data_IF_600804706357
#
_entry.id   IF_600804706357
#
_cell.length_a   1.000
_cell.length_b   1.000
_cell.length_c   1.000
_cell.angle_alpha   90.00
_cell.angle_beta   90.00
_cell.angle_gamma   90.00
#
_symmetry.space_group_name_H-M   'P 1'
#
loop_
_entity.id
_entity.type
_entity.pdbx_description
1 polymer ?
#
# COMPACT_ATOMS: atom_id res chain seq x y z
N UNK A 1 -35.16 -21.61 -79.09
CA UNK A 1 -34.60 -23.04 -79.36
C UNK A 1 -33.10 -23.73 -78.62
N UNK A 2 -33.48 -24.58 -77.24
CA UNK A 2 -32.31 -25.56 -77.59
C UNK A 2 -31.21 -25.46 -77.49
N UNK A 3 -30.03 -25.23 -76.84
CA UNK A 3 -29.17 -26.73 -76.29
C UNK A 3 -27.87 -26.29 -77.60
N UNK A 4 -26.86 -26.19 -76.98
CA UNK A 4 -26.28 -27.08 -75.87
C UNK A 4 -24.33 -26.86 -76.05
N UNK A 5 -23.75 -26.73 -74.82
CA UNK A 5 -22.78 -27.64 -74.03
C UNK A 5 -21.19 -27.18 -75.15
N UNK A 6 -20.52 -27.07 -73.77
CA UNK A 6 -18.71 -27.51 -73.56
C UNK A 6 -17.28 -26.71 -73.96
N UNK A 7 -16.70 -26.92 -72.33
CA UNK A 7 -15.50 -26.65 -72.26
C UNK A 7 -14.39 -25.78 -73.02
N UNK A 8 -13.15 -25.57 -72.23
CA UNK A 8 -11.97 -24.86 -72.16
C UNK A 8 -11.02 -24.16 -71.46
N UNK A 9 -10.56 -25.04 -70.51
CA UNK A 9 -9.43 -24.37 -69.67
C UNK A 9 -8.05 -23.50 -70.51
N UNK A 10 -7.85 -22.53 -69.14
CA UNK A 10 -6.59 -22.19 -68.84
C UNK A 10 -6.81 -20.70 -69.17
N UNK A 11 -6.00 -20.05 -67.35
CA UNK A 11 -4.78 -20.55 -67.16
C UNK A 11 -3.85 -19.28 -67.25
N UNK A 12 -3.31 -18.14 -66.70
CA UNK A 12 -3.08 -18.38 -65.26
C UNK A 12 -1.79 -17.46 -64.32
N UNK A 13 -2.26 -16.06 -63.23
CA UNK A 13 -1.03 -15.98 -62.62
C UNK A 13 -1.39 -15.23 -61.28
N UNK A 14 -1.32 -16.00 -60.32
CA UNK A 14 -1.12 -15.08 -59.16
C UNK A 14 -0.47 -15.88 -58.07
N UNK A 15 1.00 -14.84 -57.71
CA UNK A 15 1.73 -15.44 -57.31
C UNK A 15 1.27 -15.42 -55.42
N UNK A 16 0.98 -16.53 -55.38
CA UNK A 16 0.83 -16.78 -53.43
C UNK A 16 2.46 -16.85 -52.79
N UNK A 17 2.86 -16.00 -52.21
CA UNK A 17 4.16 -15.98 -51.36
C UNK A 17 3.71 -16.72 -50.04
N UNK A 18 4.24 -18.06 -50.34
CA UNK A 18 4.21 -18.78 -49.36
C UNK A 18 5.45 -18.31 -48.24
N UNK A 19 5.04 -17.27 -47.09
CA UNK A 19 6.15 -17.15 -46.07
C UNK A 19 6.12 -18.41 -45.13
N UNK A 20 6.61 -19.32 -45.30
CA UNK A 20 6.63 -20.01 -44.04
C UNK A 20 7.99 -19.84 -42.89
N UNK A 21 7.16 -18.82 -42.09
CA UNK A 21 8.01 -18.34 -40.79
C UNK A 21 8.43 -20.21 -40.48
N UNK A 22 9.30 -20.71 -40.18
CA UNK A 22 10.40 -21.68 -39.04
C UNK A 22 9.81 -20.39 -38.09
N UNK A 23 8.47 -20.93 -37.15
CA UNK A 23 9.03 -21.03 -35.87
C UNK A 23 10.13 -21.85 -35.64
N UNK A 24 11.14 -21.34 -34.78
CA UNK A 24 12.25 -22.07 -34.57
C UNK A 24 11.65 -22.52 -32.84
N UNK A 25 11.28 -24.00 -33.08
CA UNK A 25 10.63 -24.30 -31.47
C UNK A 25 11.90 -24.19 -30.87
N UNK A 26 12.10 -23.20 -29.55
CA UNK A 26 13.52 -23.65 -29.01
C UNK A 26 13.02 -24.74 -27.56
N UNK A 27 13.52 -25.88 -27.74
CA UNK A 27 12.88 -27.14 -27.35
C UNK A 27 13.78 -26.75 -25.91
N UNK A 28 13.63 -26.38 -24.80
CA UNK A 28 14.15 -25.92 -23.38
C UNK A 28 14.30 -27.20 -23.23
N UNK A 29 15.86 -27.68 -22.31
CA UNK A 29 16.69 -28.43 -22.49
C UNK A 29 15.07 -28.86 -21.00
N UNK A 30 14.94 -30.19 -21.34
CA UNK A 30 13.79 -30.57 -20.12
C UNK A 30 14.70 -30.72 -18.74
N UNK A 31 15.02 -30.72 -17.43
CA UNK A 31 15.45 -31.26 -16.49
C UNK A 31 14.64 -32.34 -16.21
N UNK A 32 16.15 -33.56 -16.37
CA UNK A 32 15.26 -34.53 -16.21
C UNK A 32 14.84 -35.33 -14.50
N UNK A 33 15.10 -34.60 -13.62
CA UNK A 33 14.70 -34.02 -12.44
C UNK A 33 13.48 -33.61 -11.98
N UNK A 34 12.78 -32.36 -12.89
CA UNK A 34 11.89 -31.72 -12.88
C UNK A 34 11.09 -31.39 -14.26
N UNK A 35 10.59 -32.37 -15.03
CA UNK A 35 10.41 -32.81 -16.24
C UNK A 35 9.76 -31.44 -16.73
N UNK A 36 8.27 -30.76 -15.74
CA UNK A 36 6.87 -30.68 -15.98
C UNK A 36 7.07 -28.81 -15.40
N UNK A 37 6.15 -28.29 -15.50
CA UNK A 37 5.59 -27.52 -14.47
C UNK A 37 4.46 -26.92 -13.92
N UNK A 38 4.49 -26.42 -12.67
CA UNK A 38 3.11 -26.35 -12.69
C UNK A 38 1.93 -26.35 -13.18
N UNK A 39 1.67 -25.37 -14.20
CA UNK A 39 1.08 -24.62 -15.12
C UNK A 39 0.43 -25.97 -16.12
N UNK A 40 1.59 -26.83 -16.71
CA UNK A 40 1.47 -27.75 -17.71
C UNK A 40 0.76 -29.10 -16.72
N UNK A 41 0.89 -29.46 -15.57
CA UNK A 41 0.25 -30.30 -14.68
C UNK A 41 -1.51 -29.90 -14.76
N UNK A 42 -1.58 -28.47 -14.11
CA UNK A 42 -2.88 -28.30 -14.78
C UNK A 42 -3.56 -28.45 -15.62
N UNK A 43 -2.49 -28.25 -16.49
CA UNK A 43 -3.59 -28.28 -17.92
C UNK A 43 -3.77 -29.52 -18.49
N UNK A 44 -2.79 -30.82 -17.73
CA UNK A 44 -2.50 -32.90 -17.95
C UNK A 44 -4.02 -32.75 -16.92
N UNK A 45 -4.15 -32.08 -16.21
CA UNK A 45 -4.90 -32.79 -15.04
C UNK A 45 -4.89 -33.65 -14.20
N UNK A 46 -2.93 -33.25 -14.05
CA UNK A 46 -2.09 -33.73 -13.02
C UNK A 46 -1.87 -33.07 -11.64
N UNK A 47 -1.13 -33.79 -10.53
CA UNK A 47 -1.36 -32.49 -9.12
C UNK A 47 -0.35 -31.32 -9.26
N UNK A 48 -1.14 -30.42 -8.65
CA UNK A 48 -1.13 -28.96 -9.22
C UNK A 48 -0.94 -28.38 -8.10
N UNK A 49 -0.78 -27.02 -8.14
CA UNK A 49 -0.83 -26.09 -7.09
C UNK A 49 -1.58 -24.69 -7.79
N UNK A 50 -3.26 -24.40 -7.03
CA UNK A 50 -3.57 -23.33 -7.51
C UNK A 50 -3.66 -22.11 -6.12
N UNK A 51 -3.57 -20.94 -6.78
CA UNK A 51 -4.00 -19.98 -5.96
C UNK A 51 -5.20 -19.55 -5.97
N UNK A 52 -5.57 -19.75 -4.65
CA UNK A 52 -7.15 -19.23 -4.47
C UNK A 52 -7.11 -17.93 -4.31
N UNK A 53 -6.33 -17.17 -3.18
CA UNK A 53 -6.76 -15.81 -2.78
C UNK A 53 -5.11 -15.20 -2.87
N UNK A 54 -5.03 -13.83 -3.17
CA UNK A 54 -3.70 -12.76 -2.74
C UNK A 54 -4.23 -11.99 -1.88
N UNK A 55 -3.61 -11.70 -0.30
CA UNK A 55 -3.69 -10.79 0.88
C UNK A 55 -2.64 -9.92 0.96
N UNK A 56 -2.81 -9.25 2.16
CA UNK A 56 -1.89 -8.42 2.28
C UNK A 56 -0.84 -9.11 3.39
N UNK A 57 0.27 -9.58 3.05
CA UNK A 57 1.62 -10.46 4.05
C UNK A 57 0.97 -12.18 3.88
N UNK A 58 0.12 -12.60 3.29
CA UNK A 58 -0.41 -13.97 2.88
C UNK A 58 -1.06 -14.58 1.67
N UNK A 59 -1.17 -15.90 1.51
CA UNK A 59 -1.36 -16.22 -0.01
C UNK A 59 -2.15 -17.46 0.41
N UNK A 60 -3.58 -18.11 0.08
CA UNK A 60 -4.42 -19.16 0.12
C UNK A 60 -3.72 -20.00 -1.19
N UNK A 61 -2.82 -21.21 -1.21
CA UNK A 61 -2.33 -22.29 -1.83
C UNK A 61 -3.46 -23.13 -1.65
N UNK A 62 -3.96 -24.09 -2.35
CA UNK A 62 -4.23 -25.39 -2.83
C UNK A 62 -3.71 -26.27 -3.59
N UNK A 63 -3.27 -27.05 -3.29
CA UNK A 63 -2.52 -27.86 -3.06
C UNK A 63 -3.56 -29.69 -3.60
N UNK A 64 -3.48 -30.25 -4.90
CA UNK A 64 -3.70 -30.98 -5.45
C UNK A 64 -3.26 -32.40 -6.04
N UNK A 65 -3.78 -33.35 -5.53
CA UNK A 65 -3.43 -34.64 -6.39
C UNK A 65 -4.71 -35.50 -6.64
N UNK A 66 -4.60 -35.60 -8.17
CA UNK A 66 -5.80 -35.63 -8.84
C UNK A 66 -5.56 -37.80 -8.74
N UNK A 67 -4.66 -38.07 -8.12
CA UNK A 67 -4.41 -39.99 -8.43
C UNK A 67 -4.30 -40.58 -7.29
N UNK A 68 -4.64 -41.82 -7.19
CA UNK A 68 -4.57 -42.09 -5.92
C UNK A 68 -2.68 -42.56 -5.42
N UNK A 69 -1.76 -42.28 -5.45
CA UNK A 69 -0.61 -41.82 -5.25
C UNK A 69 -0.78 -40.58 -4.26
N UNK A 70 0.73 -40.70 -3.74
CA UNK A 70 1.12 -39.52 -2.91
C UNK A 70 1.64 -38.42 -3.43
N UNK A 71 1.60 -36.90 -3.82
CA UNK A 71 2.20 -35.56 -4.49
C UNK A 71 2.21 -35.14 -3.43
N UNK A 72 3.71 -34.55 -3.14
CA UNK A 72 4.00 -33.85 -2.09
C UNK A 72 4.75 -32.80 -2.81
N UNK A 73 4.07 -31.49 -2.09
CA UNK A 73 4.75 -30.08 -2.90
C UNK A 73 5.41 -29.70 -1.22
N UNK A 74 6.84 -29.56 -1.65
CA UNK A 74 7.25 -28.75 -0.98
C UNK A 74 7.09 -27.11 -1.33
N UNK A 75 7.15 -26.06 -0.12
CA UNK A 75 7.11 -24.79 -0.25
C UNK A 75 8.37 -24.09 0.91
N UNK A 76 8.15 -22.98 0.01
CA UNK A 76 9.09 -21.58 1.12
C UNK A 76 8.66 -20.15 0.70
N UNK A 77 8.71 -19.56 1.39
CA UNK A 77 8.45 -18.14 1.60
C UNK A 77 9.85 -17.44 1.40
N UNK A 78 9.91 -16.17 0.53
CA UNK A 78 10.20 -15.17 0.36
C UNK A 78 11.76 -15.61 0.11
N UNK A 79 12.18 -17.18 -0.88
CA UNK A 79 13.74 -17.65 -0.56
C UNK A 79 14.12 -18.00 0.37
N UNK A 80 13.67 -18.05 1.92
CA UNK A 80 14.13 -18.22 2.86
C UNK A 80 14.63 -19.53 3.12
N UNK A 81 15.98 -20.11 2.85
CA UNK A 81 16.83 -21.06 2.63
C UNK A 81 16.60 -21.65 4.35
N UNK A 82 16.71 -21.07 5.16
CA UNK A 82 16.67 -21.67 6.83
C UNK A 82 15.75 -22.21 7.21
N UNK A 83 14.14 -22.44 6.08
CA UNK A 83 13.02 -23.17 6.43
C UNK A 83 13.16 -24.67 5.86
N UNK A 84 14.80 -24.80 5.94
CA UNK A 84 15.40 -26.38 5.51
C UNK A 84 14.78 -27.41 7.51
N UNK A 85 14.12 -28.10 6.63
CA UNK A 85 13.66 -29.00 8.37
C UNK A 85 14.33 -30.31 8.57
N UNK A 86 14.79 -29.95 10.01
CA UNK A 86 15.97 -30.78 10.41
C UNK A 86 15.40 -32.52 10.18
N UNK A 87 14.25 -32.29 9.62
CA UNK A 87 13.93 -33.92 9.14
C UNK A 87 14.45 -34.66 8.06
N UNK A 88 14.65 -35.71 8.46
CA UNK A 88 15.89 -36.53 7.18
C UNK A 88 17.17 -36.10 6.98
N UNK A 89 17.96 -35.26 8.00
CA UNK A 89 19.05 -34.31 8.47
C UNK A 89 19.05 -33.30 7.26
N UNK A 90 17.70 -32.85 7.06
CA UNK A 90 17.60 -31.55 5.97
C UNK A 90 17.73 -32.20 4.64
N UNK A 91 17.94 -33.54 4.43
CA UNK A 91 18.16 -34.26 3.02
C UNK A 91 16.93 -34.38 2.10
N UNK A 92 16.57 -33.97 1.17
CA UNK A 92 14.82 -34.55 0.66
C UNK A 92 15.39 -35.75 0.12
N UNK A 93 14.14 -36.38 0.13
CA UNK A 93 13.39 -37.73 -0.22
C UNK A 93 13.58 -37.98 -1.81
N UNK A 94 13.82 -37.18 -2.29
CA UNK A 94 14.57 -37.06 -3.95
C UNK A 94 16.13 -36.87 -3.94
N UNK A 95 17.08 -37.86 -4.14
CA UNK A 95 18.25 -37.61 -3.91
C UNK A 95 19.15 -36.67 -5.09
N UNK A 96 18.39 -36.40 -5.85
CA UNK A 96 18.84 -35.32 -6.88
C UNK A 96 18.77 -34.00 -6.70
N UNK A 97 17.86 -33.95 -5.64
CA UNK A 97 17.79 -32.91 -5.40
C UNK A 97 18.58 -32.32 -3.88
N UNK A 98 19.20 -31.78 -3.81
CA UNK A 98 20.60 -31.47 -3.34
C UNK A 98 20.59 -29.92 -2.30
N UNK A 99 19.51 -29.00 -2.33
CA UNK A 99 19.47 -27.85 -1.74
C UNK A 99 18.41 -27.70 -0.65
N UNK A 100 17.87 -29.09 0.42
CA UNK A 100 17.36 -29.64 1.07
C UNK A 100 16.10 -30.10 1.17
N UNK A 101 15.58 -30.42 2.40
CA UNK A 101 14.20 -30.34 2.37
C UNK A 101 13.38 -29.00 3.14
N UNK A 102 12.59 -28.51 2.33
CA UNK A 102 11.64 -27.65 2.90
C UNK A 102 10.47 -28.49 3.20
N UNK A 103 9.35 -27.01 4.13
CA UNK A 103 8.08 -27.66 4.79
C UNK A 103 7.26 -28.12 3.59
N UNK A 104 6.34 -29.25 3.78
CA UNK A 104 5.55 -30.15 2.49
C UNK A 104 4.26 -30.46 2.71
N UNK A 105 3.60 -30.71 2.08
CA UNK A 105 2.36 -31.17 2.51
C UNK A 105 2.02 -32.18 1.05
N UNK A 106 1.82 -33.57 1.50
CA UNK A 106 1.37 -34.81 1.03
C UNK A 106 -0.05 -34.86 0.45
N UNK A 107 -0.73 -35.16 -0.82
CA UNK A 107 -1.95 -35.06 -0.85
C UNK A 107 -2.00 -36.25 -1.81
N UNK A 108 -3.53 -37.17 -1.73
CA UNK A 108 -3.38 -38.45 -2.13
C UNK A 108 -5.10 -38.90 -2.61
N UNK A 109 -5.08 -38.19 -3.60
CA UNK A 109 -6.11 -38.38 -4.75
C UNK A 109 -7.27 -37.03 -4.02
N UNK A 110 -6.87 -36.12 -3.00
CA UNK A 110 -7.71 -35.21 -2.26
C UNK A 110 -7.03 -33.57 -2.57
N UNK A 111 -7.16 -32.83 -1.91
CA UNK A 111 -6.59 -31.12 -2.27
C UNK A 111 -6.95 -30.90 -0.81
N UNK A 112 -6.10 -30.19 -0.12
CA UNK A 112 -5.82 -29.03 0.37
C UNK A 112 -5.77 -27.61 0.50
N UNK A 113 -6.10 -26.54 1.32
CA UNK A 113 -5.99 -25.32 0.94
C UNK A 113 -4.75 -24.94 2.56
N UNK A 114 -4.50 -24.21 2.36
CA UNK A 114 -3.55 -23.75 3.23
C UNK A 114 -3.31 -22.12 2.94
N UNK A 115 -4.16 -21.28 4.26
CA UNK A 115 -2.69 -19.85 4.08
C UNK A 115 -1.68 -19.96 4.89
N UNK A 116 -0.57 -19.47 3.52
CA UNK A 116 0.84 -19.27 3.87
C UNK A 116 1.08 -17.55 4.03
N UNK A 117 1.56 -17.15 5.35
CA UNK A 117 2.33 -15.91 5.29
C UNK A 117 3.79 -15.78 5.01
N UNK A 118 3.83 -14.89 4.19
CA UNK A 118 5.17 -14.42 3.36
C UNK A 118 5.01 -13.06 3.10
N UNK A 119 5.99 -12.18 2.74
CA UNK A 119 6.35 -10.91 2.61
C UNK A 119 5.97 -10.58 1.31
N UNK A 120 6.69 -11.14 -0.01
CA UNK A 120 6.51 -11.00 -1.26
C UNK A 120 6.15 -11.84 -1.97
N UNK A 121 6.23 -13.24 -1.05
CA UNK A 121 5.66 -14.19 -2.37
C UNK A 121 6.29 -16.32 -1.93
N UNK A 122 5.28 -16.99 -1.94
CA UNK A 122 5.46 -18.54 -2.13
C UNK A 122 6.27 -19.41 -3.38
N UNK A 123 6.68 -19.82 -2.89
CA UNK A 123 7.59 -20.52 -3.58
C UNK A 123 7.18 -21.92 -4.11
N UNK A 124 6.94 -22.81 -4.33
CA UNK A 124 6.09 -24.39 -4.42
C UNK A 124 6.92 -24.93 -5.64
N UNK A 125 7.24 -26.56 -4.97
CA UNK A 125 7.64 -27.44 -6.07
C UNK A 125 7.30 -28.62 -5.96
N UNK A 126 7.62 -29.47 -6.62
CA UNK A 126 7.23 -31.08 -5.95
C UNK A 126 8.09 -31.85 -6.77
N UNK A 127 8.89 -32.35 -6.12
CA UNK A 127 10.21 -33.19 -6.48
C UNK A 127 10.55 -34.28 -5.84
N UNK A 128 9.42 -34.65 -5.38
CA UNK A 128 9.31 -36.56 -4.73
C UNK A 128 7.50 -36.79 -4.26
N UNK A 129 7.61 -37.80 -4.03
CA UNK A 129 6.01 -38.26 -4.69
C UNK A 129 5.56 -38.34 -5.95
N UNK A 130 4.37 -38.51 -6.46
CA UNK A 130 3.97 -38.05 -7.81
C UNK A 130 4.84 -39.43 -8.36
N UNK A 131 4.32 -39.37 -10.16
CA UNK A 131 4.98 -39.87 -10.94
C UNK A 131 6.08 -38.80 -11.82
N UNK A 132 7.19 -39.41 -12.21
CA UNK A 132 8.27 -38.68 -12.24
C UNK A 132 7.76 -37.46 -13.20
N UNK A 133 7.22 -37.34 -14.48
CA UNK A 133 6.65 -36.70 -15.11
C UNK A 133 5.59 -35.54 -14.77
N UNK A 134 5.15 -35.10 -13.45
CA UNK A 134 4.47 -34.61 -13.19
C UNK A 134 5.18 -33.06 -11.96
N UNK A 135 6.84 -33.91 -11.71
CA UNK A 135 7.50 -32.85 -11.27
C UNK A 135 8.17 -31.62 -11.73
N UNK A 136 7.74 -31.03 -10.78
CA UNK A 136 7.95 -29.33 -11.23
C UNK A 136 9.14 -29.05 -10.09
N UNK A 137 10.36 -27.90 -10.70
CA UNK A 137 10.52 -26.78 -10.07
C UNK A 137 9.82 -25.87 -9.46
N UNK A 138 10.57 -25.11 -8.37
CA UNK A 138 10.20 -23.71 -7.77
C UNK A 138 8.79 -23.13 -8.68
N UNK A 139 7.53 -22.95 -8.51
CA UNK A 139 6.66 -22.00 -8.71
C UNK A 139 6.52 -20.87 -8.20
N UNK A 140 6.65 -19.26 -8.42
CA UNK A 140 6.27 -18.54 -7.73
C UNK A 140 4.82 -18.07 -7.72
N UNK A 141 4.49 -17.82 -6.70
CA UNK A 141 2.96 -17.35 -6.34
C UNK A 141 3.20 -15.78 -5.03
N UNK A 142 2.71 -14.94 -5.66
CA UNK A 142 2.83 -13.29 -5.49
C UNK A 142 1.94 -13.30 -4.33
N UNK A 143 2.21 -12.46 -3.56
CA UNK A 143 1.99 -11.95 -2.03
C UNK A 143 1.93 -10.51 -1.66
N UNK A 144 0.54 -9.95 -1.54
CA UNK A 144 0.66 -8.33 -1.71
C UNK A 144 0.85 -7.90 -0.86
N UNK A 145 1.89 -7.07 -0.91
CA UNK A 145 2.76 -6.35 0.37
C UNK A 145 2.01 -5.28 1.28
N UNK A 146 2.13 -4.94 2.32
CA UNK A 146 1.94 -4.13 2.98
C UNK A 146 2.44 -3.08 2.69
N UNK A 147 1.38 -1.98 2.45
CA UNK A 147 1.50 -0.43 1.68
C UNK A 147 2.66 0.09 2.86
N UNK A 148 3.36 0.96 2.19
CA UNK A 148 4.36 1.53 3.05
C UNK A 148 4.26 2.80 3.58
N UNK A 149 4.55 3.81 4.75
CA UNK A 149 4.00 4.94 4.36
C UNK A 149 5.52 5.57 3.81
N UNK A 150 4.93 6.40 2.50
CA UNK A 150 5.35 7.31 1.61
C UNK A 150 5.84 8.73 2.17
N UNK A 151 4.54 9.09 2.80
CA UNK A 151 4.86 10.34 3.52
C UNK A 151 4.05 10.66 4.37
N UNK A 152 4.46 11.23 5.51
CA UNK A 152 3.54 11.81 6.62
C UNK A 152 4.00 13.31 7.29
N UNK A 153 2.87 13.32 8.16
CA UNK A 153 3.29 14.80 8.75
C UNK A 153 2.56 14.29 10.10
N UNK A 154 3.74 14.47 11.32
CA UNK A 154 3.30 13.88 12.61
C UNK A 154 4.10 14.90 13.57
N UNK A 155 3.48 15.32 15.16
CA UNK A 155 3.47 16.03 15.86
C UNK A 155 2.73 16.72 17.02
N UNK A 156 3.02 17.40 17.36
CA UNK A 156 1.90 18.62 18.37
C UNK A 156 2.77 19.26 18.72
N UNK A 157 1.75 20.58 19.52
CA UNK A 157 2.62 21.80 19.79
C UNK A 157 1.26 22.65 20.17
N UNK A 158 1.55 23.95 21.25
CA UNK A 158 0.64 25.18 21.19
C UNK A 158 0.71 26.16 20.53
N UNK A 159 0.04 27.29 20.17
CA UNK A 159 -0.25 27.91 19.61
C UNK A 159 -0.26 29.19 20.73
N UNK A 160 0.80 29.68 21.14
CA UNK A 160 0.37 31.01 22.32
C UNK A 160 0.70 32.33 22.17
N UNK A 161 -0.34 33.30 22.56
CA UNK A 161 -0.45 34.29 21.99
C UNK A 161 0.75 35.38 22.48
N UNK A 162 1.95 35.27 23.70
CA UNK A 162 2.31 35.54 24.77
C UNK A 162 3.55 35.12 24.81
N UNK A 163 4.93 35.59 23.96
CA UNK A 163 6.23 35.00 24.15
C UNK A 163 7.56 35.96 25.16
N UNK A 164 7.00 36.80 25.51
CA UNK A 164 7.67 37.56 26.37
C UNK A 164 7.19 37.95 27.36
N UNK A 165 7.67 37.16 28.45
CA UNK A 165 7.52 37.47 30.04
C UNK A 165 6.96 35.93 30.37
N UNK A 166 6.59 36.23 31.84
CA UNK A 166 5.86 34.83 32.49
C UNK A 166 4.38 34.32 31.97
N UNK A 167 4.34 33.28 31.56
CA UNK A 167 2.86 32.52 31.07
C UNK A 167 1.43 33.33 32.11
N UNK A 168 1.02 34.16 31.13
CA UNK A 168 -0.34 34.56 32.03
C UNK A 168 -1.53 33.59 31.72
N UNK A 169 -2.34 34.00 32.42
CA UNK A 169 -3.59 33.07 33.05
C UNK A 169 -4.32 33.15 31.57
N UNK A 170 -4.31 34.31 31.02
CA UNK A 170 -5.67 34.90 30.40
C UNK A 170 -5.01 34.91 28.86
N UNK A 171 -3.73 34.51 28.43
CA UNK A 171 -3.37 34.18 27.44
C UNK A 171 -3.78 33.49 26.01
N UNK A 172 -4.49 33.38 24.92
CA UNK A 172 -4.82 32.76 23.50
C UNK A 172 -3.88 31.42 23.47
N UNK A 173 -4.32 30.23 23.71
CA UNK A 173 -3.79 29.09 23.97
C UNK A 173 -4.62 28.46 22.75
N UNK A 174 -3.99 27.89 21.61
CA UNK A 174 -4.24 26.05 20.86
C UNK A 174 -3.46 25.56 20.79
N UNK A 175 -4.14 24.18 21.82
CA UNK A 175 -3.28 23.34 21.24
C UNK A 175 -3.57 21.94 19.93
N UNK A 176 -2.44 21.61 19.56
CA UNK A 176 -2.67 20.74 18.25
C UNK A 176 -1.83 19.27 18.34
N UNK A 177 -2.31 18.16 17.66
CA UNK A 177 -1.39 17.17 17.61
C UNK A 177 -1.77 16.08 17.22
N UNK A 178 -1.56 15.03 16.51
CA UNK A 178 -1.48 13.79 15.84
C UNK A 178 -0.32 13.35 14.69
N UNK A 179 -1.04 12.70 14.10
CA UNK A 179 -0.73 12.30 12.56
C UNK A 179 -1.20 12.49 11.58
N UNK A 180 -0.65 12.40 10.39
CA UNK A 180 -1.73 12.24 8.72
C UNK A 180 -0.18 11.29 8.08
N UNK A 181 -0.77 10.42 7.75
CA UNK A 181 0.00 9.71 6.84
C UNK A 181 -0.57 8.78 5.82
N UNK A 182 0.32 9.23 4.24
CA UNK A 182 -0.24 8.76 3.04
C UNK A 182 1.24 7.06 2.39
N UNK A 183 0.21 6.20 2.58
CA UNK A 183 0.30 5.16 2.12
C UNK A 183 0.77 4.53 0.52
N UNK A 184 1.75 3.97 0.22
CA UNK A 184 2.36 3.69 -1.40
C UNK A 184 0.83 2.99 -2.31
N UNK A 185 -0.11 2.80 -1.47
CA UNK A 185 -1.03 2.41 -2.43
C UNK A 185 -1.95 3.64 -2.44
N UNK A 186 -1.65 5.04 -2.27
CA UNK A 186 -2.56 5.97 -1.85
C UNK A 186 -3.57 6.35 -1.00
N UNK A 187 -3.69 5.44 0.00
CA UNK A 187 -4.27 5.30 1.08
C UNK A 187 -3.75 6.74 2.53
N UNK A 188 -5.16 7.45 2.76
CA UNK A 188 -5.04 7.67 3.75
C UNK A 188 -5.06 7.54 5.29
N UNK A 189 -4.29 7.83 6.29
CA UNK A 189 -4.75 7.57 7.57
C UNK A 189 -4.34 8.39 8.66
N UNK A 190 -5.05 9.17 9.38
CA UNK A 190 -4.84 9.71 10.33
C UNK A 190 -5.39 9.53 11.82
N UNK A 191 -5.25 10.38 12.70
CA UNK A 191 -5.74 10.84 14.00
C UNK A 191 -4.83 12.13 14.37
N UNK A 192 -5.90 12.64 14.30
CA UNK A 192 -5.33 14.53 14.13
C UNK A 192 -6.51 15.10 15.58
N UNK A 193 -6.10 16.09 16.37
CA UNK A 193 -6.72 16.77 17.29
C UNK A 193 -6.30 18.18 17.56
N UNK A 194 -7.12 19.12 17.63
CA UNK A 194 -7.04 20.20 18.31
C UNK A 194 -8.47 20.54 19.13
N UNK A 195 -7.29 21.67 20.34
CA UNK A 195 -8.12 21.81 21.22
C UNK A 195 -7.67 23.49 21.55
N UNK A 196 -8.99 24.21 21.48
CA UNK A 196 -8.84 25.79 21.95
C UNK A 196 -9.40 25.65 23.60
N UNK A 197 -7.72 26.20 23.96
CA UNK A 197 -7.99 26.94 25.19
C UNK A 197 -7.69 28.13 25.40
N UNK A 198 -8.73 28.80 25.96
CA UNK A 198 -9.17 30.60 26.16
C UNK A 198 -8.72 30.85 24.66
N UNK A 199 -10.01 31.38 23.76
CA UNK A 199 -10.10 31.76 22.67
C UNK A 199 -10.41 33.33 22.91
N UNK A 200 -10.87 33.92 22.03
CA UNK A 200 -11.64 35.49 22.30
C UNK A 200 -13.16 35.09 22.22
N UNK A 201 -12.98 33.83 21.15
CA UNK A 201 -14.51 33.99 20.03
C UNK A 201 -15.41 33.18 21.68
N UNK A 202 -16.69 34.02 21.95
CA UNK A 202 -17.71 33.53 22.74
C UNK A 202 -18.47 32.12 22.43
N UNK A 203 -17.84 30.80 24.04
CA UNK A 203 -18.22 29.59 23.75
C UNK A 203 -17.23 28.90 23.16
N UNK A 204 -16.39 29.29 22.66
CA UNK A 204 -15.56 28.31 21.96
C UNK A 204 -14.46 27.90 22.75
N UNK A 205 -14.02 28.37 24.00
CA UNK A 205 -13.44 27.97 24.82
C UNK A 205 -13.39 26.81 25.48
N UNK A 206 -12.55 25.58 25.39
CA UNK A 206 -12.17 24.44 25.90
C UNK A 206 -13.03 23.16 24.71
N UNK A 207 -13.21 23.88 23.58
CA UNK A 207 -13.85 23.45 22.68
C UNK A 207 -12.56 22.60 22.14
N UNK A 208 -12.99 21.33 21.41
CA UNK A 208 -12.39 20.30 20.98
C UNK A 208 -12.49 19.69 19.16
N UNK A 209 -11.55 19.75 18.66
CA UNK A 209 -11.84 19.23 17.20
C UNK A 209 -11.28 17.75 17.40
N UNK A 210 -11.68 16.47 16.51
CA UNK A 210 -10.87 15.69 16.66
C UNK A 210 -11.34 14.94 15.09
N UNK A 211 -10.25 14.64 14.29
CA UNK A 211 -10.35 14.07 12.97
C UNK A 211 -9.49 13.01 12.79
N UNK A 212 -10.08 11.82 12.19
CA UNK A 212 -9.42 10.79 11.36
C UNK A 212 -9.33 10.63 9.79
N UNK A 213 -10.64 11.43 9.10
CA UNK A 213 -10.76 10.85 7.55
C UNK A 213 -10.75 11.93 7.19
N UNK A 214 -9.18 11.63 6.33
CA UNK A 214 -8.21 12.78 5.45
C UNK A 214 -9.16 13.41 4.02
N UNK A 215 -10.06 14.34 3.66
CA UNK A 215 -10.38 14.78 2.34
C UNK A 215 -9.46 14.78 1.75
N UNK A 216 -8.15 15.89 2.04
CA UNK A 216 -7.11 16.29 1.21
C UNK A 216 -6.23 16.07 1.81
N UNK A 217 -4.85 16.27 1.30
CA UNK A 217 -3.45 16.08 2.14
C UNK A 217 -2.62 16.61 0.31
N UNK A 218 -2.14 17.83 0.63
CA UNK A 218 -1.16 17.95 0.02
C UNK A 218 0.22 18.53 0.72
N UNK A 219 1.56 17.98 -0.10
CA UNK A 219 2.89 18.46 0.96
C UNK A 219 3.39 19.16 -0.57
N UNK A 220 4.81 20.12 -0.04
CA UNK A 220 4.81 21.19 -0.59
C UNK A 220 6.41 21.22 -0.39
N UNK A 221 7.77 20.71 -1.17
CA UNK A 221 8.78 20.97 -0.84
C UNK A 221 8.98 22.81 -1.09
N UNK A 222 10.00 23.17 -0.26
CA UNK A 222 10.34 24.36 0.31
C UNK A 222 11.08 25.02 -0.88
N UNK A 223 10.21 26.17 -1.67
CA UNK A 223 10.42 26.74 -2.97
C UNK A 223 9.42 28.28 -2.68
N UNK A 224 9.51 29.15 -3.41
CA UNK A 224 9.18 30.57 -3.01
C UNK A 224 7.66 30.75 -2.82
N UNK A 225 7.10 29.25 -3.24
CA UNK A 225 5.25 29.03 -2.76
C UNK A 225 5.03 28.52 -1.53
N UNK A 226 6.16 27.62 -1.30
CA UNK A 226 5.54 26.97 0.29
C UNK A 226 7.21 27.62 0.92
N UNK A 227 7.85 28.99 1.14
CA UNK A 227 8.97 29.18 1.56
C UNK A 227 9.83 27.78 2.19
N UNK A 228 9.33 26.83 2.53
CA UNK A 228 9.38 25.39 3.34
C UNK A 228 8.73 24.38 3.10
N UNK A 229 9.43 22.99 3.47
CA UNK A 229 8.54 22.08 3.67
C UNK A 229 7.75 22.29 4.26
N UNK A 230 6.35 22.11 3.61
CA UNK A 230 4.39 22.81 3.70
C UNK A 230 3.89 21.38 3.97
N UNK A 231 2.78 21.29 4.40
CA UNK A 231 1.37 20.07 4.33
C UNK A 231 0.36 21.54 4.80
N UNK A 232 -0.31 20.97 3.88
CA UNK A 232 -1.86 21.25 3.75
C UNK A 232 -2.77 20.30 3.89
N UNK A 233 -3.53 19.44 5.10
CA UNK A 233 -4.46 18.77 5.09
C UNK A 233 -5.82 19.07 5.32
N UNK A 234 -7.06 18.84 4.77
CA UNK A 234 -7.97 18.83 5.17
C UNK A 234 -8.76 17.30 5.85
N UNK A 235 -9.17 16.97 6.86
CA UNK A 235 -9.65 16.11 7.89
C UNK A 235 -11.10 16.64 8.33
N UNK A 236 -11.74 15.21 8.21
CA UNK A 236 -13.30 15.37 8.74
C UNK A 236 -13.70 14.79 10.10
N UNK A 237 -14.48 15.21 11.06
CA UNK A 237 -14.15 14.95 12.32
C UNK A 237 -15.13 14.97 13.37
N UNK A 238 -15.32 15.33 14.55
CA UNK A 238 -16.26 15.54 15.29
C UNK A 238 -15.84 17.19 16.05
N UNK A 239 -16.83 17.94 16.20
CA UNK A 239 -16.53 19.37 17.35
C UNK A 239 -17.19 18.85 18.37
N UNK A 240 -16.82 18.98 19.80
CA UNK A 240 -17.52 18.53 20.92
C UNK A 240 -18.02 17.14 20.97
N UNK A 241 -17.59 16.78 20.24
CA UNK A 241 -18.46 15.20 19.95
C UNK A 241 -19.49 14.69 19.27
N UNK A 242 -20.03 15.86 18.36
CA UNK A 242 -20.62 16.12 16.93
C UNK A 242 -20.15 16.10 16.24
N UNK A 243 -20.33 15.07 14.79
CA UNK A 243 -20.02 14.94 13.65
C UNK A 243 -20.18 15.63 12.54
N UNK A 244 -19.98 16.13 11.63
CA UNK A 244 -20.04 16.32 10.51
C UNK A 244 -19.27 17.97 10.25
N UNK A 245 -17.92 17.91 11.16
CA UNK A 245 -17.02 18.93 11.09
C UNK A 245 -15.96 19.15 9.93
N UNK A 246 -15.36 19.85 10.00
CA UNK A 246 -13.66 19.76 9.41
C UNK A 246 -12.88 20.44 9.77
N UNK A 247 -11.51 20.33 9.31
CA UNK A 247 -10.69 21.23 9.92
C UNK A 247 -9.67 21.02 8.22
N UNK A 248 -9.14 22.26 8.38
CA UNK A 248 -7.87 22.40 7.35
C UNK A 248 -6.64 22.79 8.50
N UNK A 249 -5.48 22.20 8.51
CA UNK A 249 -4.57 22.35 8.81
C UNK A 249 -3.19 22.40 8.10
N UNK A 250 -2.67 23.63 8.29
CA UNK A 250 -1.59 24.35 7.59
C UNK A 250 -0.05 24.47 8.35
N UNK A 251 0.71 23.60 7.81
CA UNK A 251 2.24 23.95 8.49
C UNK A 251 3.50 24.03 7.76
N UNK A 252 4.30 24.15 8.66
CA UNK A 252 5.50 23.96 7.53
C UNK A 252 6.90 23.95 8.83
N UNK A 253 7.64 23.05 8.45
CA UNK A 253 8.76 22.35 9.20
C UNK A 253 9.87 23.46 8.74
N UNK A 254 10.17 24.38 10.03
CA UNK A 254 11.51 25.10 9.88
C UNK A 254 12.67 24.35 10.24
N UNK A 255 12.65 23.22 10.87
CA UNK A 255 14.23 22.23 11.47
C UNK A 255 13.47 22.44 13.17
N UNK A 256 12.30 21.92 13.40
CA UNK A 256 12.55 21.39 14.56
C UNK A 256 13.35 20.58 15.60
N UNK A 257 13.54 20.57 16.56
CA UNK A 257 13.43 21.61 17.28
C UNK A 257 13.91 23.11 17.27
N UNK A 258 14.62 22.87 16.25
CA UNK A 258 15.67 24.08 16.61
C UNK A 258 14.90 25.47 16.40
N UNK A 259 14.32 25.35 15.56
CA UNK A 259 13.44 26.54 15.02
C UNK A 259 11.70 26.49 15.21
N UNK A 260 10.96 27.51 15.13
CA UNK A 260 9.59 27.28 15.17
C UNK A 260 9.04 26.86 14.16
N UNK A 261 8.32 25.82 13.96
CA UNK A 261 7.12 25.77 12.84
C UNK A 261 6.17 26.82 12.68
N UNK A 262 5.60 26.51 11.68
CA UNK A 262 4.08 27.73 11.59
C UNK A 262 2.71 26.67 11.60
N UNK A 263 1.83 27.07 12.09
CA UNK A 263 0.94 26.58 12.08
C UNK A 263 -0.69 27.34 12.07
N UNK A 264 -1.58 26.94 11.28
CA UNK A 264 -2.60 27.42 11.13
C UNK A 264 -3.64 26.28 10.70
N UNK A 265 -4.74 27.07 11.77
CA UNK A 265 -5.96 25.92 12.17
C UNK A 265 -7.34 26.83 11.35
N UNK A 266 -7.84 26.18 10.61
CA UNK A 266 -9.66 26.98 10.59
C UNK A 266 -10.53 25.44 10.21
N UNK A 267 -11.34 25.96 11.38
CA UNK A 267 -12.02 24.82 11.36
C UNK A 267 -13.70 25.02 10.73
N UNK A 268 -14.36 24.18 10.07
CA UNK A 268 -15.68 24.37 9.17
C UNK A 268 -16.94 23.52 9.86
N UNK A 269 -18.31 24.41 10.12
CA UNK A 269 -19.08 23.51 10.15
C UNK A 269 -19.86 23.12 8.53
N UNK A 270 -19.05 22.04 8.56
CA UNK A 270 -19.61 21.22 7.59
C UNK A 270 -18.04 20.22 7.21
N UNK A 271 -18.02 19.18 6.19
CA UNK A 271 -17.14 18.26 5.65
C UNK A 271 -16.39 19.07 4.85
N UNK A 272 -14.84 18.13 4.30
CA UNK A 272 -14.31 19.19 3.49
C UNK A 272 -14.17 20.35 3.28
N UNK A 273 -13.93 21.25 4.11
CA UNK A 273 -13.10 22.30 4.54
C UNK A 273 -14.49 23.22 3.94
N UNK A 274 -16.01 23.22 3.67
CA UNK A 274 -16.55 23.91 3.05
C UNK A 274 -18.02 24.37 3.78
N UNK A 275 -18.22 25.40 4.10
CA UNK A 275 -19.10 26.24 4.72
C UNK A 275 -18.59 26.95 5.59
N UNK A 276 -19.46 27.85 6.71
CA UNK A 276 -19.26 28.37 7.62
C UNK A 276 -17.83 28.61 8.41
N UNK A 277 -16.90 28.97 8.76
CA UNK A 277 -16.18 28.82 9.33
C UNK A 277 -16.46 28.91 10.96
N UNK A 278 -16.11 28.25 12.02
CA UNK A 278 -16.32 27.98 13.09
C UNK A 278 -15.28 28.77 13.94
N UNK A 279 -13.86 28.80 13.38
CA UNK A 279 -12.86 29.29 13.73
C UNK A 279 -11.85 28.92 12.94
N UNK A 280 -11.27 30.06 12.87
CA UNK A 280 -9.48 29.96 11.95
C UNK A 280 -8.82 30.91 13.59
N UNK A 281 -7.13 30.27 13.38
CA UNK A 281 -6.63 30.83 14.06
C UNK A 281 -6.15 32.60 13.84
N UNK A 282 -6.37 32.71 12.35
CA UNK A 282 -6.35 34.20 12.11
C UNK A 282 -7.06 35.20 12.57
N UNK A 283 -6.10 36.69 13.66
CA UNK A 283 -7.07 37.25 13.81
C UNK A 283 -7.78 38.07 13.10
N UNK A 284 -8.15 38.19 11.80
CA UNK A 284 -9.25 38.54 10.85
C UNK A 284 -10.05 37.81 10.75
N UNK A 285 -10.54 36.29 11.02
CA UNK A 285 -11.17 35.41 10.72
C UNK A 285 -11.54 34.78 12.06
N UNK A 286 -12.54 34.44 12.75
CA UNK A 286 -12.77 34.24 14.16
C UNK A 286 -11.37 33.77 15.07
N UNK A 287 -10.20 34.72 14.94
CA UNK A 287 -9.30 34.54 16.11
C UNK A 287 -8.37 34.67 16.35
N UNK A 288 -7.48 35.06 17.06
CA UNK A 288 -6.62 35.07 18.10
C UNK A 288 -5.21 35.52 18.22
N UNK A 289 -4.29 34.97 16.98
CA UNK A 289 -3.22 35.36 16.84
C UNK A 289 -2.83 36.01 15.30
N UNK A 290 -1.89 37.06 15.94
CA UNK A 290 -1.66 38.22 14.70
C UNK A 290 -0.56 37.47 12.88
N UNK A 291 -0.65 38.29 12.21
CA UNK A 291 0.40 37.91 11.10
C UNK A 291 0.48 36.53 10.64
N UNK A 292 -1.18 36.04 10.28
CA UNK A 292 -0.73 35.21 9.24
C UNK A 292 -0.91 35.29 7.27
N UNK A 293 0.20 34.62 6.82
CA UNK A 293 0.14 34.70 5.42
C UNK A 293 -0.41 33.91 4.38
N UNK A 294 -0.72 34.00 3.68
CA UNK A 294 -0.82 33.49 2.21
C UNK A 294 -0.43 32.12 1.71
N UNK A 295 0.73 32.29 2.39
CA UNK A 295 1.86 30.87 1.91
C UNK A 295 1.40 29.48 2.59
N UNK A 296 1.70 28.54 1.83
CA UNK A 296 1.62 26.75 2.65
C UNK A 296 2.11 26.77 3.76
N UNK A 297 3.73 27.15 3.81
CA UNK A 297 4.27 26.94 4.43
C UNK A 297 5.07 28.24 5.69
N UNK A 298 4.36 29.38 5.70
CA UNK A 298 4.44 30.60 6.25
C UNK A 298 3.21 31.24 7.18
N UNK A 299 2.41 30.43 7.31
CA UNK A 299 0.84 30.34 8.23
C UNK A 299 1.68 30.31 9.58
N UNK A 300 2.41 31.58 9.65
CA UNK A 300 2.65 31.78 10.94
C UNK A 300 1.51 32.03 12.61
N UNK A 301 1.57 31.85 13.11
CA UNK A 301 1.94 32.35 14.52
C UNK A 301 4.12 32.59 14.86
N UNK A 302 4.74 31.40 14.34
CA UNK A 302 5.99 31.45 14.80
C UNK A 302 5.90 31.31 16.80
N UNK A 303 4.75 31.13 17.13
CA UNK A 303 4.59 31.07 18.50
C UNK A 303 4.47 29.42 18.94
N UNK A 304 4.06 28.72 17.73
CA UNK A 304 4.33 26.91 18.15
C UNK A 304 5.63 26.89 19.09
N UNK A 305 5.52 26.06 20.01
CA UNK A 305 6.17 26.02 21.43
C UNK A 305 6.24 24.08 21.49
N UNK A 306 6.18 23.67 20.02
CA UNK A 306 5.68 22.23 19.59
C UNK A 306 7.32 21.44 18.90
N UNK A 307 6.72 20.19 17.88
CA UNK A 307 7.73 20.32 17.11
C UNK A 307 6.50 19.22 15.82
N UNK A 308 7.18 19.84 14.87
CA UNK A 308 6.02 18.81 13.60
C UNK A 308 6.93 18.47 12.47
N UNK A 309 7.18 17.21 12.63
CA UNK A 309 7.67 16.60 11.66
C UNK A 309 7.34 16.84 10.24
N UNK A 310 7.75 17.03 8.85
CA UNK A 310 7.18 16.54 7.79
C UNK A 310 8.31 15.63 7.04
N UNK A 311 7.55 14.73 6.14
CA UNK A 311 8.50 13.44 5.68
C UNK A 311 7.88 13.02 4.62
N UNK A 312 8.53 12.90 3.19
CA UNK A 312 8.34 12.48 1.73
C UNK A 312 9.44 11.98 1.20
#
# INVERSE_FOLDING_TARGET
MRKNIIQGVLGGLLVLALVFGFAGITKADVNPVTPSTNDINRTNGWAHVDQLSMGVGTTDLQFISTRAFYSCFEYRTDGDTTQILAENGGINYNTAIIDGLYPYICEFNSSETLTIPANEYVEVRMVFGAERDERFDWTRFEVETPPVVVASVNGGGHLLQGEEGAKRKDWFDVSFGGWVNQYSDDSLVADFQVNLHNVSVEGLDKSVFHGSDVAALNFFDGDDVSCNDAVNFTINGVWNGVPGYSMIFRAGDFGSPNTKDTVRVTIFQNENGIGPVVYDTWENWPGDFPNESTCVGTARTGLDTGNITITQ
#
